data_IF_767827803662
#
_entry.id   IF_767827803662
#
_cell.length_a   1.000
_cell.length_b   1.000
_cell.length_c   1.000
_cell.angle_alpha   90.00
_cell.angle_beta   90.00
_cell.angle_gamma   90.00
#
_symmetry.space_group_name_H-M   'P 1'
#
loop_
_entity.id
_entity.type
_entity.pdbx_description
1 polymer ?
#
# COMPACT_ATOMS: atom_id res chain seq x y z
N UNK A 1 9.68 -3.83 5.89
CA UNK A 1 8.34 -4.30 5.61
C UNK A 1 8.83 -5.61 4.17
N UNK A 2 10.17 -5.19 3.57
CA UNK A 2 10.69 -6.45 2.61
C UNK A 2 10.42 -7.98 3.61
N UNK A 3 11.33 -7.79 4.87
CA UNK A 3 11.80 -9.00 5.10
C UNK A 3 10.61 -9.89 6.07
N UNK A 4 9.49 -8.86 6.18
CA UNK A 4 8.77 -9.44 6.99
C UNK A 4 7.52 -10.41 5.86
N UNK A 5 7.83 -9.24 4.35
CA UNK A 5 6.77 -9.52 3.18
C UNK A 5 7.22 -11.48 2.67
N UNK A 6 8.57 -11.20 2.75
CA UNK A 6 9.25 -12.34 2.69
C UNK A 6 8.91 -13.41 3.54
N UNK A 7 9.20 -13.82 4.34
CA UNK A 7 9.03 -14.72 5.87
C UNK A 7 7.34 -15.34 5.93
N UNK A 8 6.62 -14.33 5.41
CA UNK A 8 5.00 -14.50 5.05
C UNK A 8 4.70 -15.30 3.77
N UNK A 9 5.17 -15.14 2.48
CA UNK A 9 5.06 -15.62 1.42
C UNK A 9 5.84 -16.99 1.96
N UNK A 10 6.63 -17.48 2.15
CA UNK A 10 7.50 -18.60 2.51
C UNK A 10 6.48 -19.15 3.04
N UNK A 11 6.00 -18.75 4.04
CA UNK A 11 5.29 -19.35 5.15
C UNK A 11 4.55 -20.18 4.46
N UNK A 12 3.47 -19.42 3.57
CA UNK A 12 2.32 -19.43 2.48
C UNK A 12 2.57 -20.56 1.40
N UNK A 13 3.80 -21.11 1.15
CA UNK A 13 4.04 -21.66 0.45
C UNK A 13 4.58 -20.98 -1.27
N UNK A 14 4.92 -19.63 -0.85
CA UNK A 14 4.75 -18.77 -2.31
C UNK A 14 6.47 -18.71 -2.46
N UNK A 15 7.35 -18.87 -3.57
CA UNK A 15 8.26 -18.08 -3.96
C UNK A 15 8.43 -16.97 -4.11
N UNK A 16 9.96 -16.63 -3.63
CA UNK A 16 10.23 -15.32 -3.96
C UNK A 16 11.25 -15.34 -4.70
N UNK A 17 10.81 -14.87 -6.26
CA UNK A 17 12.09 -14.42 -7.05
C UNK A 17 12.70 -13.20 -6.81
N UNK A 18 12.65 -12.15 -6.49
CA UNK A 18 13.49 -10.98 -5.83
C UNK A 18 13.15 -10.13 -5.08
N UNK A 19 13.89 -9.76 -4.09
CA UNK A 19 13.73 -8.50 -3.12
C UNK A 19 14.20 -7.35 -4.00
N UNK A 20 13.68 -6.58 -4.36
CA UNK A 20 13.69 -5.20 -4.95
C UNK A 20 14.70 -4.20 -3.89
N UNK A 21 15.65 -3.08 -4.26
CA UNK A 21 15.88 -2.06 -3.17
C UNK A 21 16.24 -0.95 -4.11
N UNK A 22 16.72 -0.10 -3.34
CA UNK A 22 17.13 1.38 -4.04
C UNK A 22 18.31 0.93 -4.97
N UNK A 23 18.48 1.66 -6.25
CA UNK A 23 19.68 1.07 -7.17
C UNK A 23 19.20 -0.21 -7.68
N UNK A 24 18.36 -1.08 -7.52
CA UNK A 24 17.63 -2.23 -8.31
C UNK A 24 16.97 -1.58 -9.78
N UNK A 25 17.24 -2.54 -10.74
CA UNK A 25 15.98 -2.41 -11.71
C UNK A 25 14.84 -3.41 -11.80
N UNK A 26 13.59 -3.18 -11.29
CA UNK A 26 12.55 -4.03 -11.44
C UNK A 26 12.70 -4.86 -13.05
N UNK A 27 12.90 -4.11 -14.25
CA UNK A 27 12.61 -4.72 -15.56
C UNK A 27 13.29 -5.80 -15.56
N UNK A 28 14.86 -6.12 -15.14
CA UNK A 28 15.52 -7.08 -14.41
C UNK A 28 14.96 -8.44 -14.15
N UNK A 29 14.12 -8.14 -13.31
CA UNK A 29 13.28 -9.45 -12.57
C UNK A 29 11.50 -9.71 -12.86
N UNK A 30 10.93 -8.74 -13.51
CA UNK A 30 9.44 -8.65 -13.62
C UNK A 30 9.80 -10.12 -14.82
N UNK A 31 10.26 -10.47 -15.24
CA UNK A 31 9.61 -12.01 -16.35
C UNK A 31 9.21 -12.48 -15.61
N UNK A 32 8.46 -13.52 -15.57
CA UNK A 32 7.78 -14.94 -15.11
C UNK A 32 7.45 -15.02 -13.41
N UNK A 33 7.00 -13.63 -13.62
CA UNK A 33 6.88 -13.25 -12.19
C UNK A 33 4.96 -13.41 -11.54
N UNK A 34 4.15 -13.64 -11.13
CA UNK A 34 2.88 -13.98 -11.29
C UNK A 34 2.56 -13.03 -10.57
N UNK A 35 3.12 -12.07 -9.56
CA UNK A 35 2.74 -10.83 -8.34
C UNK A 35 4.09 -10.03 -8.11
N UNK A 36 3.77 -8.65 -8.22
CA UNK A 36 4.53 -7.53 -7.59
C UNK A 36 4.19 -7.28 -6.60
N UNK A 37 4.80 -7.18 -5.24
CA UNK A 37 4.10 -6.94 -4.03
C UNK A 37 5.12 -5.41 -3.46
N UNK A 38 4.81 -4.26 -3.49
CA UNK A 38 5.39 -3.03 -3.02
C UNK A 38 4.91 -2.41 -1.90
N UNK A 39 5.82 -2.46 -0.93
CA UNK A 39 5.87 -1.53 0.30
C UNK A 39 7.38 -0.95 0.17
N UNK A 40 7.81 0.06 -0.57
CA UNK A 40 8.89 0.82 -0.67
C UNK A 40 8.90 2.23 -0.37
N UNK A 41 9.35 2.73 -1.70
CA UNK A 41 8.91 4.52 -0.94
C UNK A 41 8.15 5.09 -2.38
N UNK A 42 7.01 6.15 -2.33
CA UNK A 42 6.45 6.88 -3.32
C UNK A 42 7.13 6.91 -4.61
N UNK A 43 8.15 7.32 -4.98
CA UNK A 43 9.52 8.07 -5.61
C UNK A 43 9.65 6.45 -6.55
N UNK A 44 9.62 5.09 -6.54
CA UNK A 44 9.98 4.15 -7.00
C UNK A 44 8.26 3.78 -7.27
N UNK A 45 7.24 3.38 -6.67
CA UNK A 45 6.53 3.19 -6.99
C UNK A 45 5.76 3.36 -8.75
N UNK A 46 6.10 4.20 -8.93
CA UNK A 46 6.16 4.80 -10.80
C UNK A 46 6.65 3.86 -11.20
N UNK A 47 7.95 3.48 -11.36
CA UNK A 47 8.84 2.95 -12.02
C UNK A 47 8.52 0.97 -11.61
N UNK A 48 7.98 0.48 -10.50
CA UNK A 48 7.56 -0.45 -10.59
C UNK A 48 6.41 -0.73 -11.34
N UNK A 49 4.89 0.23 -11.24
CA UNK A 49 3.95 0.44 -12.04
C UNK A 49 4.04 0.19 -13.12
N UNK A 50 4.98 0.81 -14.07
CA UNK A 50 5.34 1.16 -15.01
C UNK A 50 5.51 -0.56 -16.14
N UNK A 51 6.52 -0.77 -15.24
CA UNK A 51 6.67 -1.87 -15.37
C UNK A 51 6.10 -3.34 -14.87
N UNK A 52 5.38 -3.41 -14.18
CA UNK A 52 4.27 -3.90 -14.16
C UNK A 52 2.80 -3.93 -14.96
N UNK A 53 3.00 -2.78 -15.41
CA UNK A 53 1.57 -2.60 -16.94
C UNK A 53 2.28 -3.58 -17.56
N UNK A 54 3.49 -2.99 -18.38
CA UNK A 54 4.29 -3.46 -19.94
C UNK A 54 3.93 -5.13 -19.94
N UNK A 55 4.29 -5.56 -18.67
CA UNK A 55 4.66 -7.56 -18.72
C UNK A 55 3.34 -8.19 -18.44
N UNK A 56 2.28 -7.07 -18.00
CA UNK A 56 0.90 -7.49 -17.79
C UNK A 56 1.05 -8.32 -16.59
N UNK A 57 1.65 -8.23 -15.21
CA UNK A 57 1.83 -8.64 -14.06
C UNK A 57 1.27 -7.28 -13.00
N UNK A 58 -0.26 -8.57 -12.59
CA UNK A 58 -0.45 -7.74 -11.31
C UNK A 58 0.21 -7.21 -10.15
N UNK A 59 -0.07 -6.17 -9.35
CA UNK A 59 0.28 -5.78 -8.59
C UNK A 59 -0.23 -5.15 -6.96
N UNK A 60 0.55 -5.74 -5.72
CA UNK A 60 -0.42 -4.81 -4.83
C UNK A 60 0.75 -3.97 -4.43
N UNK A 61 -0.42 -2.73 -4.09
CA UNK A 61 1.07 -1.65 -3.51
C UNK A 61 0.07 -1.24 -1.64
N UNK A 62 1.04 -1.31 -1.15
CA UNK A 62 1.09 -0.61 0.54
C UNK A 62 1.97 0.58 0.71
N UNK A 63 2.81 0.98 -0.20
CA UNK A 63 3.27 2.22 -0.14
C UNK A 63 2.47 3.15 -0.39
N UNK A 64 2.93 4.54 0.49
CA UNK A 64 2.15 5.61 0.96
C UNK A 64 2.68 6.95 0.88
N UNK A 65 2.03 7.68 1.04
CA UNK A 65 2.75 9.12 0.82
C UNK A 65 2.49 10.08 -0.55
N UNK A 66 2.28 8.84 -1.82
CA UNK A 66 1.88 9.59 -3.12
C UNK A 66 0.96 11.10 -3.22
N UNK A 67 1.55 11.87 -4.26
CA UNK A 67 0.38 12.80 -4.23
C UNK A 67 -0.30 12.90 -5.37
N UNK A 68 -1.96 13.34 -5.81
CA UNK A 68 -2.87 12.90 -6.50
C UNK A 68 -2.25 12.85 -7.70
N UNK A 69 -1.57 13.55 -8.25
CA UNK A 69 -0.51 13.75 -9.49
C UNK A 69 -0.26 12.48 -9.82
N UNK A 70 0.56 12.42 -8.83
CA UNK A 70 1.84 10.41 -8.62
C UNK A 70 0.54 9.50 -8.92
N UNK A 71 -0.28 9.30 -8.19
CA UNK A 71 -1.80 8.50 -8.11
C UNK A 71 -2.24 8.47 -9.59
N UNK A 72 -2.48 9.51 -9.81
CA UNK A 72 -3.10 9.75 -11.23
C UNK A 72 -2.20 9.42 -12.69
N UNK A 73 -1.21 9.16 -12.54
CA UNK A 73 -0.39 8.62 -13.48
C UNK A 73 0.11 7.12 -13.09
N UNK A 74 0.33 6.68 -11.76
CA UNK A 74 0.37 5.19 -11.50
C UNK A 74 -0.95 4.48 -12.03
N UNK A 75 -2.11 5.02 -11.73
CA UNK A 75 -3.24 4.64 -12.05
C UNK A 75 -3.60 4.16 -13.39
N UNK A 76 -2.89 4.86 -14.28
CA UNK A 76 -3.29 4.78 -15.89
C UNK A 76 -2.00 3.78 -16.27
N UNK A 77 -0.94 3.56 -15.65
CA UNK A 77 0.16 2.63 -15.79
C UNK A 77 -0.39 1.24 -15.77
N UNK A 78 -1.42 1.27 -14.64
CA UNK A 78 -1.98 -0.25 -14.09
C UNK A 78 -2.99 -0.53 -14.73
N UNK A 79 -3.79 0.21 -15.71
CA UNK A 79 -5.03 -0.05 -16.48
C UNK A 79 -4.60 -1.67 -17.16
N UNK A 80 -4.17 -1.90 -17.66
CA UNK A 80 -4.15 -3.37 -18.02
C UNK A 80 -3.55 -4.81 -17.02
N UNK A 81 -3.59 -4.05 -15.84
CA UNK A 81 -3.19 -5.10 -14.98
C UNK A 81 -4.18 -5.22 -13.54
N UNK A 82 -4.21 -5.95 -12.79
CA UNK A 82 -4.90 -6.32 -11.55
C UNK A 82 -4.48 -5.23 -10.63
N UNK A 83 -5.24 -4.60 -9.72
CA UNK A 83 -4.34 -3.58 -8.41
C UNK A 83 -4.60 -4.02 -7.33
N UNK A 84 -4.72 -4.46 -6.39
CA UNK A 84 -4.88 -4.15 -4.97
C UNK A 84 -3.57 -2.86 -4.81
N UNK A 85 -4.62 -1.50 -4.18
CA UNK A 85 -3.89 -0.28 -3.55
C UNK A 85 -5.01 0.23 -1.97
N UNK A 86 -3.90 -0.29 -0.94
CA UNK A 86 -4.60 0.66 0.09
C UNK A 86 -3.24 0.57 0.71
N UNK A 87 -3.93 2.02 1.97
CA UNK A 87 -2.67 2.38 2.94
C UNK A 87 -2.32 1.94 3.90
N UNK A 88 -3.07 1.00 4.31
CA UNK A 88 -3.14 -0.25 5.20
C UNK A 88 -4.30 -1.52 4.97
N UNK A 89 -3.02 -2.16 5.16
CA UNK A 89 -3.24 -3.93 4.82
C UNK A 89 -3.91 -4.55 6.25
N UNK A 90 -3.88 -4.05 7.35
CA UNK A 90 -4.01 -4.92 8.50
C UNK A 90 -5.78 -4.86 8.42
N UNK A 91 -5.89 -5.69 9.11
CA UNK A 91 -7.67 -6.16 9.49
C UNK A 91 -8.28 -5.61 10.59
N UNK A 92 -7.12 -5.14 11.64
CA UNK A 92 -7.64 -4.69 12.44
C UNK A 92 -7.90 -3.08 12.32
N UNK A 93 -7.32 -2.82 11.74
CA UNK A 93 -7.33 -1.29 11.10
C UNK A 93 -8.32 -0.92 10.57
N UNK A 94 -8.74 -2.16 9.30
CA UNK A 94 -9.90 -2.04 8.49
C UNK A 94 -11.48 -1.77 9.04
N UNK A 95 -11.52 -3.18 9.84
CA UNK A 95 -12.52 -3.38 10.62
C UNK A 95 -12.38 -1.62 12.36
N UNK A 96 -11.39 -1.14 12.37
CA UNK A 96 -11.70 0.04 12.71
C UNK A 96 -12.38 0.94 12.08
N UNK A 97 -11.86 1.57 10.95
CA UNK A 97 -12.32 2.46 9.70
C UNK A 97 -13.88 1.75 9.50
N UNK A 98 -14.05 -0.05 9.41
CA UNK A 98 -15.49 -0.30 9.29
C UNK A 98 -16.55 0.44 10.24
N UNK A 99 -16.24 0.27 11.58
CA UNK A 99 -17.34 0.62 12.48
C UNK A 99 -17.09 2.00 13.14
N UNK A 100 -16.29 2.67 12.70
CA UNK A 100 -16.15 4.34 13.22
C UNK A 100 -17.12 4.90 11.90
N UNK A 101 -16.77 4.34 10.51
CA UNK A 101 -17.78 4.92 9.66
C UNK A 101 -19.70 4.23 9.76
N UNK A 102 -19.90 3.18 10.77
CA UNK A 102 -20.99 2.68 10.87
C UNK A 102 -21.40 3.46 12.43
N UNK A 103 -20.61 3.90 13.27
CA UNK A 103 -20.71 5.01 13.91
C UNK A 103 -21.26 5.84 13.94
N UNK A 104 -20.87 7.01 13.11
CA UNK A 104 -20.95 8.01 12.72
C UNK A 104 -22.27 8.00 11.60
N UNK A 105 -22.56 6.97 10.82
CA UNK A 105 -23.98 6.98 10.38
C UNK A 105 -24.91 6.82 10.96
N UNK A 106 -24.70 6.07 12.60
CA UNK A 106 -26.13 6.17 13.63
C UNK A 106 -26.14 7.13 14.62
N UNK A 107 -24.52 7.91 14.94
CA UNK A 107 -24.78 8.95 16.05
C UNK A 107 -25.21 9.86 15.53
N UNK A 108 -26.05 10.88 15.85
CA UNK A 108 -26.99 12.06 15.75
C UNK A 108 -25.63 13.28 15.42
N UNK A 109 -25.82 14.35 14.06
CA UNK A 109 -25.06 15.40 14.20
C UNK A 109 -24.84 16.30 15.26
N UNK A 110 -24.68 15.91 16.64
CA UNK A 110 -24.49 17.04 18.00
C UNK A 110 -23.57 15.94 18.46
N UNK A 111 -23.18 15.12 17.66
CA UNK A 111 -22.10 14.37 18.68
C UNK A 111 -20.57 14.97 17.79
N UNK A 112 -19.72 15.54 18.71
CA UNK A 112 -18.57 15.75 18.45
C UNK A 112 -17.15 14.29 18.47
N UNK A 113 -16.65 13.99 17.10
CA UNK A 113 -15.71 13.42 17.37
C UNK A 113 -13.96 13.54 17.51
N UNK A 114 -13.59 13.11 18.35
CA UNK A 114 -12.16 13.28 18.03
C UNK A 114 -11.33 12.14 17.92
N UNK A 115 -10.50 12.56 17.80
CA UNK A 115 -9.31 11.35 17.17
C UNK A 115 -7.98 11.01 17.72
N UNK A 116 -7.50 10.41 18.65
CA UNK A 116 -6.15 10.81 19.56
C UNK A 116 -5.18 9.43 19.50
N UNK A 117 -4.53 9.43 18.56
CA UNK A 117 -3.31 8.65 18.07
C UNK A 117 -1.70 8.94 19.15
N UNK A 118 -0.98 7.89 19.06
CA UNK A 118 0.37 7.48 19.48
C UNK A 118 0.84 6.45 18.93
N UNK A 119 2.32 7.37 18.64
CA UNK A 119 3.15 6.45 17.64
C UNK A 119 4.81 6.52 18.30
N UNK A 120 5.45 5.60 17.86
CA UNK A 120 7.14 6.13 18.55
C UNK A 120 7.63 7.13 18.10
N UNK A 121 8.40 7.73 18.79
CA UNK A 121 9.15 8.87 18.49
C UNK A 121 9.77 9.19 16.94
N UNK A 122 9.99 8.01 16.11
CA UNK A 122 10.70 8.44 15.19
C UNK A 122 9.57 8.52 13.65
N UNK A 123 8.41 8.69 14.15
CA UNK A 123 7.64 9.01 13.21
C UNK A 123 7.39 10.31 12.87
N UNK A 124 7.57 10.40 11.67
CA UNK A 124 7.53 11.82 10.51
C UNK A 124 6.48 12.88 10.27
N UNK A 125 5.37 11.69 9.51
CA UNK A 125 4.16 12.75 9.47
C UNK A 125 3.27 12.44 10.82
N UNK A 126 2.20 13.42 10.86
CA UNK A 126 0.84 13.53 11.72
C UNK A 126 0.00 14.61 10.92
N UNK A 127 -1.14 14.89 11.45
CA UNK A 127 -1.69 13.01 11.57
C UNK A 127 -1.50 11.50 10.52
N UNK A 128 -1.06 10.91 11.41
CA UNK A 128 -1.15 9.49 10.40
C UNK A 128 -1.81 9.33 9.54
N UNK A 129 -1.48 8.88 8.03
CA UNK A 129 -2.32 8.05 7.23
C UNK A 129 -3.73 7.21 7.81
N UNK A 130 -3.52 6.27 8.68
CA UNK A 130 -4.51 6.05 9.46
C UNK A 130 -5.74 6.95 10.09
N UNK A 131 -4.94 7.94 11.15
CA UNK A 131 -5.92 9.39 11.57
C UNK A 131 -6.73 9.63 10.47
N UNK A 132 -5.85 10.39 9.22
CA UNK A 132 -6.71 11.08 8.21
C UNK A 132 -8.20 10.06 7.69
N UNK A 133 -8.17 8.69 7.75
CA UNK A 133 -8.67 7.95 6.72
C UNK A 133 -9.81 7.58 8.18
N UNK A 134 -9.66 7.94 9.20
CA UNK A 134 -11.19 7.89 10.48
C UNK A 134 -11.93 9.00 10.07
#
# INVERSE_FOLDING_TARGET
MGEALKNAAEEKGHTIVAGIDLGDCAADHIQGVDLVIDFSHHSATKALADCAGKHGVPIVIGTTGHSQEEKNVIVKLLEPVPVAWAGNYSLGVNLLFYLTQKASEILPNDYDVEVTEMHHRFKKDAPSGTAENL
#
